data_IF_390463330433
#
_entry.id   IF_390463330433
#
_cell.length_a   1.000
_cell.length_b   1.000
_cell.length_c   1.000
_cell.angle_alpha   90.00
_cell.angle_beta   90.00
_cell.angle_gamma   90.00
#
_symmetry.space_group_name_H-M   'P 1'
#
loop_
_entity.id
_entity.type
_entity.pdbx_description
1 polymer ?
#
# COMPACT_ATOMS: atom_id res chain seq x y z
N UNK A 1 2.82 10.83 -11.38
CA UNK A 1 3.29 9.36 -11.48
C UNK A 1 4.61 9.46 -12.28
N UNK A 2 5.64 8.58 -11.59
CA UNK A 2 6.87 8.22 -12.31
C UNK A 2 7.12 6.80 -12.45
N UNK A 3 7.25 6.02 -13.59
CA UNK A 3 7.29 4.88 -14.08
C UNK A 3 8.47 4.26 -13.33
N UNK A 4 8.18 3.16 -12.86
CA UNK A 4 9.21 2.14 -12.54
C UNK A 4 9.92 1.34 -13.52
N UNK A 5 11.22 1.49 -13.51
CA UNK A 5 11.65 0.87 -14.72
C UNK A 5 12.83 -0.56 -13.99
N UNK A 6 12.98 -1.30 -15.20
CA UNK A 6 12.99 -2.49 -14.53
C UNK A 6 14.44 -2.20 -14.16
N UNK A 7 14.49 -3.54 -12.30
CA UNK A 7 15.59 -3.15 -11.51
C UNK A 7 15.63 -1.64 -11.01
N UNK A 8 15.05 -0.80 -11.14
CA UNK A 8 15.49 -0.05 -9.99
C UNK A 8 15.21 -0.32 -8.58
N UNK A 9 15.31 0.02 -7.25
CA UNK A 9 14.93 -0.06 -6.37
C UNK A 9 14.03 0.90 -5.94
N UNK A 10 12.76 0.37 -4.69
CA UNK A 10 11.50 0.42 -4.56
C UNK A 10 11.43 0.33 -3.01
N UNK A 11 10.72 1.65 -2.22
CA UNK A 11 10.70 1.31 -0.75
C UNK A 11 8.76 1.90 -1.09
N UNK A 12 8.08 0.81 0.08
CA UNK A 12 6.92 0.93 0.07
C UNK A 12 6.86 1.24 1.68
N UNK A 13 6.30 2.54 2.11
CA UNK A 13 5.83 2.99 3.52
C UNK A 13 4.27 2.79 3.40
N UNK A 14 3.81 1.77 4.30
CA UNK A 14 2.61 1.22 4.52
C UNK A 14 2.19 1.68 6.02
N UNK A 15 0.94 2.61 5.75
CA UNK A 15 0.57 2.80 7.12
C UNK A 15 -0.81 2.15 7.08
N UNK A 16 -0.89 1.69 8.14
CA UNK A 16 -2.55 0.79 8.69
C UNK A 16 -3.88 2.17 8.77
N UNK A 17 -4.43 2.53 8.11
CA UNK A 17 -5.49 3.83 8.00
C UNK A 17 -6.78 3.27 9.10
N UNK A 18 -7.77 1.55 9.16
CA UNK A 18 -8.29 1.25 9.50
C UNK A 18 -8.48 -0.22 9.10
N UNK A 19 -8.87 -0.47 10.26
CA UNK A 19 -9.29 -1.71 10.64
C UNK A 19 -11.00 -2.14 10.81
N UNK A 20 -11.68 -2.80 10.06
CA UNK A 20 -13.39 -2.87 10.21
C UNK A 20 -13.54 -4.33 10.29
N UNK A 21 -14.13 -5.13 11.55
CA UNK A 21 -14.60 -6.60 11.90
C UNK A 21 -16.13 -6.27 10.90
N UNK A 22 -16.10 -7.26 9.57
CA UNK A 22 -17.02 -7.72 8.93
C UNK A 22 -17.93 -9.28 9.57
N UNK A 23 -17.68 -9.65 10.74
CA UNK A 23 -18.15 -10.70 11.10
C UNK A 23 -17.81 -12.29 10.28
N UNK A 24 -18.10 -13.25 11.30
CA UNK A 24 -17.28 -14.59 10.59
C UNK A 24 -15.94 -14.74 10.24
N UNK A 25 -15.21 -14.26 11.10
CA UNK A 25 -13.75 -14.13 10.78
C UNK A 25 -13.25 -13.45 9.96
N UNK A 26 -13.90 -12.27 9.24
CA UNK A 26 -13.08 -11.66 8.35
C UNK A 26 -13.16 -10.22 9.06
N UNK A 27 -12.16 -9.67 8.36
CA UNK A 27 -11.66 -8.28 8.86
C UNK A 27 -11.24 -7.30 7.23
N UNK A 28 -11.50 -6.26 7.24
CA UNK A 28 -11.29 -5.33 6.41
C UNK A 28 -10.27 -4.29 6.69
N UNK A 29 -9.10 -4.06 6.65
CA UNK A 29 -7.93 -3.29 6.36
C UNK A 29 -7.86 -2.35 5.03
N UNK A 30 -7.70 -1.27 5.52
CA UNK A 30 -7.41 -0.12 5.18
C UNK A 30 -6.02 0.68 5.51
N UNK A 31 -5.36 0.81 4.32
CA UNK A 31 -4.04 0.75 4.46
C UNK A 31 -3.61 2.10 3.44
N UNK A 32 -3.07 2.98 3.55
CA UNK A 32 -2.03 4.20 3.00
C UNK A 32 -1.13 3.46 2.47
N UNK A 33 -0.50 3.63 1.48
CA UNK A 33 0.51 3.23 0.27
C UNK A 33 1.14 4.07 -0.49
N UNK A 34 2.54 4.56 0.25
CA UNK A 34 3.49 5.35 -1.02
C UNK A 34 4.63 4.27 -1.70
N UNK A 35 4.94 4.31 -2.55
CA UNK A 35 5.91 3.45 -2.91
C UNK A 35 6.72 4.94 -3.72
N UNK A 36 8.04 4.54 -3.12
CA UNK A 36 9.26 5.74 -3.65
C UNK A 36 10.38 4.89 -4.59
N UNK A 37 10.84 5.66 -5.31
CA UNK A 37 11.46 4.81 -5.79
C UNK A 37 13.39 5.70 -5.73
N UNK A 38 14.35 4.89 -5.23
CA UNK A 38 15.27 5.79 -5.20
C UNK A 38 16.07 6.57 -6.06
N UNK A 39 16.54 7.56 -5.49
CA UNK A 39 16.97 9.19 -6.75
C UNK A 39 16.15 9.44 -7.17
N UNK A 40 14.47 9.63 -6.76
CA UNK A 40 13.13 10.28 -7.39
C UNK A 40 12.70 11.11 -6.39
N UNK A 41 12.19 12.09 -6.60
CA UNK A 41 11.31 12.82 -5.58
C UNK A 41 9.90 12.63 -5.61
N UNK A 42 9.61 12.54 -7.04
CA UNK A 42 8.37 11.85 -7.04
C UNK A 42 7.76 10.52 -6.79
N UNK A 43 6.87 10.06 -6.15
CA UNK A 43 6.45 8.40 -5.86
C UNK A 43 5.64 8.16 -6.93
N UNK A 44 6.56 6.97 -7.26
CA UNK A 44 5.62 5.79 -8.39
C UNK A 44 3.86 6.04 -7.99
N UNK A 45 3.92 5.56 -6.74
CA UNK A 45 2.53 4.77 -6.23
C UNK A 45 2.15 6.03 -5.26
N UNK A 46 1.03 6.13 -4.79
CA UNK A 46 0.31 6.90 -4.14
C UNK A 46 -1.42 6.51 -4.05
N UNK A 47 -1.73 5.22 -2.82
CA UNK A 47 -2.72 4.80 -2.83
C UNK A 47 -3.32 3.78 -1.82
N UNK A 48 -4.79 3.83 -1.93
CA UNK A 48 -5.32 3.35 -0.86
C UNK A 48 -5.71 1.57 -0.99
N UNK A 49 -4.99 0.95 -0.49
CA UNK A 49 -5.26 -0.69 -0.80
C UNK A 49 -6.44 -1.44 0.65
N UNK A 50 -7.18 -1.92 0.09
CA UNK A 50 -8.45 -2.18 0.68
C UNK A 50 -7.85 -4.11 0.38
N UNK A 51 -7.87 -4.89 1.95
CA UNK A 51 -7.34 -6.01 2.30
C UNK A 51 -8.52 -6.84 2.97
N UNK A 52 -8.95 -7.62 2.56
CA UNK A 52 -9.91 -8.57 3.35
C UNK A 52 -9.28 -9.57 3.62
N UNK A 53 -9.26 -9.75 5.41
CA UNK A 53 -8.03 -10.98 5.79
C UNK A 53 -9.42 -11.93 6.32
N UNK A 54 -9.25 -13.10 6.04
CA UNK A 54 -10.21 -14.24 6.61
C UNK A 54 -9.88 -15.23 7.21
N UNK A 55 -10.45 -15.82 8.49
CA UNK A 55 -9.98 -17.19 9.20
C UNK A 55 -10.43 -18.30 8.63
#
# INVERSE_FOLDING_TARGET
MTPVKAGARVRSRVVLASIERKGDGRVILKTSNELLIEGEDKPALVAQTLVMLVA
#
